data_IF_227536287510
#
_entry.id   IF_227536287510
#
_cell.length_a   1.000
_cell.length_b   1.000
_cell.length_c   1.000
_cell.angle_alpha   90.00
_cell.angle_beta   90.00
_cell.angle_gamma   90.00
#
_symmetry.space_group_name_H-M   'P 1'
#
loop_
_entity.id
_entity.type
_entity.pdbx_description
1 polymer ?
#
# COMPACT_ATOMS: atom_id res chain seq x y z
N UNK A 1 17.84 -29.83 -5.62
CA UNK A 1 17.55 -31.24 -7.18
C UNK A 1 18.27 -30.49 -7.92
N UNK A 2 19.28 -31.51 -8.13
CA UNK A 2 20.80 -31.31 -8.71
C UNK A 2 19.68 -32.06 -10.56
N UNK A 3 20.60 -30.98 -11.49
CA UNK A 3 19.75 -31.39 -12.59
C UNK A 3 21.50 -31.77 -13.32
N UNK A 4 20.66 -33.06 -14.12
CA UNK A 4 21.62 -34.07 -14.83
C UNK A 4 22.27 -32.99 -16.19
N UNK A 5 23.28 -32.94 -16.07
CA UNK A 5 24.26 -32.12 -17.07
C UNK A 5 25.01 -33.38 -18.31
N UNK A 6 24.31 -32.85 -19.59
CA UNK A 6 25.00 -33.50 -20.80
C UNK A 6 26.00 -33.28 -20.86
N UNK A 7 27.05 -33.75 -21.75
CA UNK A 7 28.15 -33.10 -22.34
C UNK A 7 27.64 -32.31 -23.68
N UNK A 8 28.28 -31.39 -23.71
CA UNK A 8 27.63 -30.75 -25.20
C UNK A 8 26.50 -30.05 -25.70
N UNK A 9 26.22 -29.46 -24.63
CA UNK A 9 24.95 -28.44 -24.57
C UNK A 9 24.75 -27.31 -23.81
N UNK A 10 24.43 -26.34 -24.73
CA UNK A 10 24.20 -25.05 -23.84
C UNK A 10 23.13 -24.72 -23.14
N UNK A 11 23.14 -25.00 -21.94
CA UNK A 11 22.10 -24.57 -20.65
C UNK A 11 22.19 -23.25 -20.61
N UNK A 12 21.32 -22.42 -19.91
CA UNK A 12 20.61 -21.38 -19.34
C UNK A 12 20.27 -21.89 -17.86
N UNK A 13 20.61 -21.75 -17.09
CA UNK A 13 20.68 -21.73 -15.68
C UNK A 13 19.85 -20.26 -15.18
N UNK A 14 18.48 -20.63 -14.49
CA UNK A 14 18.25 -19.53 -14.28
C UNK A 14 18.16 -19.45 -12.29
N UNK A 15 18.49 -18.58 -11.52
CA UNK A 15 19.05 -18.36 -10.35
C UNK A 15 18.13 -17.23 -10.38
N UNK A 16 16.78 -17.61 -8.90
CA UNK A 16 16.29 -16.47 -8.16
C UNK A 16 16.71 -16.46 -6.87
N UNK A 17 17.00 -15.23 -6.64
CA UNK A 17 17.50 -15.06 -4.63
C UNK A 17 15.73 -14.07 -5.04
N UNK A 18 15.67 -14.64 -3.96
CA UNK A 18 14.88 -13.54 -2.72
C UNK A 18 15.92 -12.97 -1.83
N UNK A 19 15.62 -11.64 -2.33
CA UNK A 19 16.03 -10.46 -1.61
C UNK A 19 15.41 -10.23 -0.60
N UNK A 20 16.38 -9.93 0.72
CA UNK A 20 15.67 -9.08 1.99
C UNK A 20 15.25 -7.69 1.69
N UNK A 21 14.04 -7.43 2.20
CA UNK A 21 13.41 -6.02 2.36
C UNK A 21 14.68 -4.57 2.49
N UNK A 22 14.71 -3.93 1.65
CA UNK A 22 15.88 -3.10 1.40
C UNK A 22 17.09 -3.60 0.69
N UNK A 23 17.59 -4.60 0.05
CA UNK A 23 18.44 -4.90 -1.09
C UNK A 23 17.91 -5.02 -2.54
N UNK A 24 18.69 -3.72 -2.93
CA UNK A 24 18.15 -4.15 -4.84
C UNK A 24 19.36 -4.72 -4.94
N UNK A 25 18.86 -5.12 -6.44
CA UNK A 25 19.90 -6.11 -7.59
C UNK A 25 21.39 -4.83 -7.42
N UNK A 26 20.73 -3.90 -7.82
CA UNK A 26 21.55 -2.54 -8.79
C UNK A 26 22.36 -1.96 -7.67
N UNK A 27 23.46 -2.53 -7.65
CA UNK A 27 24.55 -1.86 -6.59
C UNK A 27 24.76 -2.81 -5.52
N UNK A 28 24.33 -4.25 -5.06
CA UNK A 28 24.59 -4.65 -4.17
C UNK A 28 24.76 -6.29 -4.50
N UNK A 29 25.07 -6.31 -5.52
CA UNK A 29 25.39 -7.61 -5.48
C UNK A 29 26.53 -7.92 -7.10
N UNK A 30 27.56 -8.37 -6.28
CA UNK A 30 28.22 -9.00 -7.43
C UNK A 30 28.12 -10.23 -7.72
N UNK A 31 28.20 -10.81 -8.74
CA UNK A 31 28.14 -12.04 -9.49
C UNK A 31 29.35 -12.25 -10.13
N UNK A 32 30.36 -13.09 -9.49
CA UNK A 32 31.32 -13.96 -10.43
C UNK A 32 31.02 -15.35 -10.92
N UNK A 33 31.63 -15.76 -12.07
CA UNK A 33 31.58 -16.75 -12.72
C UNK A 33 33.45 -17.21 -12.78
N UNK A 34 33.02 -18.55 -12.22
CA UNK A 34 34.24 -19.26 -12.72
C UNK A 34 34.28 -20.77 -12.99
N UNK A 35 35.30 -21.06 -13.28
CA UNK A 35 35.51 -22.67 -13.87
C UNK A 35 34.77 -23.75 -13.55
N UNK A 36 34.59 -23.34 -12.20
CA UNK A 36 34.20 -24.36 -10.88
C UNK A 36 32.92 -23.98 -10.27
N UNK A 37 32.56 -22.88 -11.16
CA UNK A 37 31.19 -22.12 -10.39
C UNK A 37 30.69 -20.85 -10.45
N UNK A 38 29.46 -20.50 -10.04
CA UNK A 38 28.96 -18.97 -9.60
C UNK A 38 29.26 -18.66 -8.19
N UNK A 39 29.86 -17.69 -7.72
CA UNK A 39 29.43 -16.76 -6.83
C UNK A 39 28.55 -15.57 -7.03
N UNK A 40 28.15 -15.37 -5.84
CA UNK A 40 26.56 -14.17 -5.50
C UNK A 40 27.13 -13.96 -4.51
N UNK A 41 28.13 -12.61 -4.49
CA UNK A 41 28.08 -11.83 -3.34
C UNK A 41 27.43 -10.43 -2.80
N UNK A 42 26.63 -10.30 -1.69
CA UNK A 42 25.85 -9.60 -1.64
C UNK A 42 27.48 -8.03 -0.72
N UNK A 43 27.28 -6.79 -1.88
CA UNK A 43 28.13 -5.88 -0.65
C UNK A 43 26.94 -5.14 -0.11
N UNK A 44 27.05 -4.89 1.43
CA UNK A 44 26.56 -4.34 2.06
C UNK A 44 27.06 -2.51 2.18
N UNK A 45 26.43 -1.77 1.55
CA UNK A 45 26.97 -0.72 2.19
C UNK A 45 27.18 -0.02 3.20
N UNK A 46 28.01 0.34 3.82
CA UNK A 46 28.47 0.85 5.61
C UNK A 46 26.92 1.16 5.55
N UNK A 47 26.20 0.32 6.26
CA UNK A 47 24.83 0.67 7.13
C UNK A 47 25.61 1.36 8.58
N UNK A 48 25.30 2.70 7.85
CA UNK A 48 25.20 3.73 9.69
C UNK A 48 23.98 2.70 10.64
N UNK A 49 24.42 2.25 11.61
CA UNK A 49 23.32 1.58 12.75
C UNK A 49 22.62 1.94 12.55
N UNK A 50 21.66 1.41 12.22
CA UNK A 50 19.84 1.47 12.48
C UNK A 50 19.83 1.62 14.00
N UNK A 51 19.13 2.76 14.20
CA UNK A 51 18.54 3.06 15.28
C UNK A 51 17.76 2.49 16.01
N UNK A 52 17.89 1.84 17.15
CA UNK A 52 16.69 0.31 17.60
C UNK A 52 15.48 0.30 16.51
N UNK A 53 15.34 -1.10 16.10
CA UNK A 53 14.05 -1.27 15.24
C UNK A 53 13.27 -0.77 15.77
N UNK A 54 12.30 -0.07 15.08
CA UNK A 54 11.25 0.83 15.89
C UNK A 54 10.29 -0.42 16.53
N UNK A 55 9.14 -0.50 17.17
CA UNK A 55 8.69 -0.98 17.83
C UNK A 55 7.58 -1.63 16.70
N UNK A 56 6.66 -2.12 15.96
CA UNK A 56 5.03 -1.85 15.60
C UNK A 56 4.22 -1.79 16.28
N UNK A 57 4.55 -2.42 17.71
CA UNK A 57 3.20 -2.31 18.56
C UNK A 57 3.21 -0.65 19.12
N UNK A 58 3.80 0.46 19.09
CA UNK A 58 4.13 1.59 19.33
C UNK A 58 3.39 2.49 18.00
N UNK A 59 2.78 1.94 17.43
CA UNK A 59 2.29 2.49 16.30
C UNK A 59 0.79 2.07 16.27
N UNK A 60 -0.22 3.32 16.52
CA UNK A 60 -1.56 2.48 15.76
C UNK A 60 -1.87 3.47 14.57
N UNK A 61 -2.86 2.05 13.44
CA UNK A 61 -3.09 2.95 12.57
C UNK A 61 -4.58 2.66 11.95
N UNK A 62 -5.10 3.45 11.77
CA UNK A 62 -7.03 3.47 11.17
C UNK A 62 -7.30 3.30 10.32
N UNK A 63 -7.27 2.37 9.50
CA UNK A 63 -7.33 1.78 8.33
C UNK A 63 -9.36 2.17 8.22
N UNK A 64 -9.93 3.34 6.88
CA UNK A 64 -10.95 3.64 6.91
C UNK A 64 -11.63 3.35 5.18
N UNK A 65 -12.38 2.23 5.51
CA UNK A 65 -13.34 1.83 4.31
C UNK A 65 -13.84 2.56 3.86
N UNK A 66 -14.07 3.30 3.11
CA UNK A 66 -15.14 4.27 2.16
C UNK A 66 -16.74 4.11 2.61
N UNK A 67 -17.58 4.29 2.50
CA UNK A 67 -18.96 4.55 2.43
C UNK A 67 -19.36 3.55 3.43
N UNK A 68 -20.71 2.70 3.06
CA UNK A 68 -20.84 1.47 4.18
C UNK A 68 -22.81 1.44 3.83
N UNK A 69 -23.53 0.25 3.92
CA UNK A 69 -24.46 0.22 4.79
C UNK A 69 -25.32 1.07 3.40
N UNK A 70 -26.61 1.90 3.52
CA UNK A 70 -27.31 2.51 2.96
C UNK A 70 -26.30 3.39 2.07
N UNK A 71 -25.19 3.71 2.43
CA UNK A 71 -24.48 4.35 1.26
C UNK A 71 -23.36 3.92 0.56
N UNK A 72 -23.57 3.57 -0.92
CA UNK A 72 -22.97 2.22 -1.59
C UNK A 72 -21.84 2.96 -2.01
N UNK A 73 -21.51 4.35 -2.27
CA UNK A 73 -20.24 4.75 -3.26
C UNK A 73 -20.75 4.84 -4.51
N UNK A 74 -20.01 4.37 -5.45
CA UNK A 74 -20.04 4.87 -7.09
C UNK A 74 -20.48 2.89 -7.33
N UNK A 75 -21.35 3.12 -8.28
CA UNK A 75 -22.15 1.72 -8.64
C UNK A 75 -21.95 1.25 -10.13
N UNK A 76 -21.59 0.28 -10.70
CA UNK A 76 -21.45 0.01 -12.04
C UNK A 76 -21.13 -1.32 -12.22
N UNK A 77 -22.10 -2.17 -12.78
CA UNK A 77 -22.25 -3.56 -13.27
C UNK A 77 -22.32 -4.16 -11.91
N UNK A 78 -23.49 -3.42 -11.10
CA UNK A 78 -23.97 -4.26 -10.20
C UNK A 78 -22.91 -4.67 -8.35
N UNK A 79 -21.97 -4.06 -9.15
CA UNK A 79 -20.50 -3.87 -8.60
C UNK A 79 -20.71 -2.61 -7.46
N UNK A 80 -20.70 -2.81 -6.05
CA UNK A 80 -20.66 -1.37 -5.36
C UNK A 80 -19.06 -0.51 -4.39
N UNK A 81 -19.02 0.30 -4.70
CA UNK A 81 -17.81 0.98 -3.88
C UNK A 81 -17.60 0.37 -2.71
N UNK A 82 -18.30 0.72 -2.02
CA UNK A 82 -18.42 -0.03 -0.18
C UNK A 82 -17.85 -1.46 -0.30
N UNK A 83 -18.51 -2.11 -0.92
CA UNK A 83 -17.70 -3.77 -0.85
C UNK A 83 -15.95 -3.87 -1.96
N UNK A 84 -15.70 -3.20 -2.59
CA UNK A 84 -14.42 -3.53 -3.01
C UNK A 84 -13.62 -2.48 -1.82
N UNK A 85 -14.03 -1.12 -1.34
CA UNK A 85 -13.31 -0.66 0.18
C UNK A 85 -13.17 -1.52 1.35
N UNK A 86 -14.18 -2.12 1.63
CA UNK A 86 -14.12 -3.32 3.01
C UNK A 86 -13.14 -4.35 2.66
N UNK A 87 -13.33 -4.85 1.09
CA UNK A 87 -12.30 -5.70 0.96
C UNK A 87 -11.10 -5.64 0.83
N UNK A 88 -10.79 -4.66 0.11
CA UNK A 88 -9.54 -4.30 -0.04
C UNK A 88 -8.36 -3.64 1.79
N UNK A 89 -9.66 -2.92 2.37
CA UNK A 89 -9.56 -2.78 3.96
C UNK A 89 -8.87 -4.06 4.79
N UNK A 90 -9.76 -5.30 4.48
CA UNK A 90 -9.78 -6.24 5.50
C UNK A 90 -7.96 -7.29 4.99
N UNK A 91 -8.11 -7.01 3.94
CA UNK A 91 -6.71 -7.49 3.50
C UNK A 91 -5.48 -6.99 4.11
N UNK A 92 -5.61 -5.34 4.01
CA UNK A 92 -4.61 -4.60 4.43
C UNK A 92 -4.27 -4.39 5.80
N UNK A 93 -5.51 -4.97 6.83
CA UNK A 93 -5.44 -4.97 8.15
C UNK A 93 -5.08 -6.24 8.70
N UNK A 94 -5.08 -7.45 7.95
CA UNK A 94 -4.52 -8.56 8.18
C UNK A 94 -2.57 -8.72 8.26
N UNK A 95 -2.25 -7.98 6.78
CA UNK A 95 -1.17 -7.61 6.53
C UNK A 95 -0.29 -6.70 7.71
N UNK A 96 -1.04 -5.89 7.80
CA UNK A 96 -0.55 -4.54 9.24
C UNK A 96 -0.58 -5.50 10.85
N UNK A 97 -1.57 -5.90 10.96
CA UNK A 97 -1.73 -6.80 11.96
C UNK A 97 -0.57 -8.17 11.84
N UNK A 98 -0.53 -8.82 11.09
CA UNK A 98 0.33 -9.86 10.95
C UNK A 98 2.61 -9.48 10.94
N UNK A 99 2.09 -7.74 10.81
CA UNK A 99 3.57 -7.48 10.66
C UNK A 99 4.14 -6.79 12.00
N UNK A 100 2.59 -6.72 13.03
CA UNK A 100 2.76 -6.35 14.53
C UNK A 100 2.34 -5.12 15.19
N UNK A 101 1.35 -4.41 13.99
CA UNK A 101 0.73 -2.57 14.06
C UNK A 101 -0.49 -3.23 14.59
N UNK A 102 -0.87 -1.96 15.97
CA UNK A 102 -2.22 -2.10 16.63
C UNK A 102 -3.05 -1.48 15.51
N UNK A 103 -3.88 -2.32 14.71
CA UNK A 103 -4.84 -1.57 13.78
C UNK A 103 -6.43 -1.76 14.14
N UNK A 104 -7.14 -0.64 13.97
CA UNK A 104 -8.38 -0.23 14.10
C UNK A 104 -9.13 0.08 12.96
N UNK A 105 -10.31 -0.22 13.17
CA UNK A 105 -11.05 -0.09 11.98
C UNK A 105 -12.20 0.99 12.13
N UNK A 106 -12.44 1.82 11.06
CA UNK A 106 -13.80 2.45 11.07
C UNK A 106 -14.70 1.61 11.00
N UNK A 107 -15.20 0.94 10.16
CA UNK A 107 -16.25 -0.51 10.25
C UNK A 107 -15.35 -1.58 9.65
N UNK A 108 -15.89 -2.55 10.19
CA UNK A 108 -15.06 -4.02 9.35
C UNK A 108 -16.04 -4.49 8.70
N UNK A 109 -17.71 -4.32 8.64
CA UNK A 109 -18.87 -5.18 8.11
C UNK A 109 -19.68 -4.09 6.96
N UNK A 110 -20.62 -4.29 6.36
CA UNK A 110 -21.73 -3.41 5.61
C UNK A 110 -22.13 -2.53 6.13
N UNK A 111 -21.70 -1.80 7.17
CA UNK A 111 -22.53 -0.60 7.82
C UNK A 111 -22.13 0.87 7.37
N UNK A 112 -22.90 1.81 7.52
CA UNK A 112 -23.12 2.89 7.36
C UNK A 112 -21.78 3.71 8.67
N UNK A 113 -20.97 4.49 8.57
CA UNK A 113 -20.22 5.59 9.46
C UNK A 113 -20.30 6.89 8.70
N UNK A 114 -20.91 7.55 9.79
CA UNK A 114 -20.54 9.29 9.15
C UNK A 114 -19.43 9.66 8.85
N UNK A 115 -19.42 11.07 8.30
CA UNK A 115 -17.78 11.24 7.54
C UNK A 115 -16.77 11.73 9.07
N UNK A 116 -17.68 12.49 10.07
CA UNK A 116 -17.40 12.80 11.06
C UNK A 116 -16.74 11.90 12.50
N UNK A 117 -17.37 10.77 12.53
CA UNK A 117 -17.66 9.91 13.29
C UNK A 117 -16.39 8.75 13.16
N UNK A 118 -15.74 8.89 11.40
CA UNK A 118 -14.75 8.19 11.26
C UNK A 118 -13.05 8.67 11.74
N UNK A 119 -13.41 10.21 11.54
CA UNK A 119 -12.31 11.02 11.92
C UNK A 119 -12.27 10.86 13.69
N UNK A 120 -13.54 11.00 14.81
CA UNK A 120 -13.38 11.01 15.96
C UNK A 120 -13.01 10.00 16.04
N UNK A 121 -13.24 8.90 15.81
CA UNK A 121 -12.93 7.64 15.79
C UNK A 121 -11.58 7.23 16.11
N UNK A 122 -10.78 7.91 15.18
CA UNK A 122 -9.34 8.21 15.08
C UNK A 122 -8.51 8.66 16.18
N UNK A 123 -9.52 9.72 16.34
CA UNK A 123 -8.54 11.23 16.77
C UNK A 123 -8.77 10.12 18.33
N UNK A 124 -10.14 10.01 18.60
CA UNK A 124 -10.11 8.93 20.35
C UNK A 124 -9.03 8.01 20.57
N UNK A 125 -8.47 7.19 19.34
CA UNK A 125 -7.15 6.02 19.30
C UNK A 125 -5.96 6.41 19.73
N UNK A 126 -5.90 8.38 19.59
CA UNK A 126 -4.71 8.32 19.59
C UNK A 126 -4.15 7.94 18.22
N UNK A 127 -4.26 7.87 16.72
CA UNK A 127 -3.58 7.01 16.18
C UNK A 127 -2.71 7.56 15.50
N UNK A 128 -1.49 7.05 14.96
CA UNK A 128 -0.38 7.41 14.61
C UNK A 128 -0.37 8.51 12.61
N UNK A 129 -1.38 7.19 11.97
CA UNK A 129 -1.98 7.11 11.11
C UNK A 129 -2.93 6.64 10.55
N UNK A 130 -3.94 7.48 9.85
CA UNK A 130 -5.46 7.21 8.69
C UNK A 130 -5.24 7.43 7.94
N UNK A 131 -5.70 6.20 7.39
CA UNK A 131 -5.68 5.41 5.65
C UNK A 131 -7.35 5.62 5.47
N UNK A 132 -7.77 6.36 4.88
CA UNK A 132 -9.57 5.73 4.06
C UNK A 132 -9.09 5.09 2.48
N UNK A 133 -9.86 4.25 2.27
CA UNK A 133 -9.71 3.62 0.83
C UNK A 133 -10.76 3.56 0.04
N UNK A 134 -11.19 3.91 -1.06
CA UNK A 134 -11.82 4.33 -1.82
C UNK A 134 -11.60 3.65 -3.19
N UNK A 135 -12.91 3.59 -4.08
CA UNK A 135 -12.49 3.19 -5.41
C UNK A 135 -13.20 4.19 -6.35
N UNK A 136 -12.37 4.99 -7.10
CA UNK A 136 -12.81 6.57 -7.86
C UNK A 136 -13.97 6.13 -8.81
N UNK A 137 -14.73 7.35 -9.59
CA UNK A 137 -15.48 7.28 -10.09
C UNK A 137 -15.52 8.73 -11.13
N UNK A 138 -15.34 8.60 -12.52
CA UNK A 138 -15.28 9.80 -13.24
C UNK A 138 -16.52 9.68 -14.51
N UNK A 139 -17.36 10.17 -14.21
CA UNK A 139 -18.69 10.29 -15.12
C UNK A 139 -18.28 10.74 -16.36
N UNK A 140 -18.77 9.89 -17.51
CA UNK A 140 -18.73 9.96 -18.80
C UNK A 140 -17.17 9.63 -19.37
N UNK A 141 -16.11 9.34 -18.22
CA UNK A 141 -14.92 9.43 -18.71
C UNK A 141 -14.57 7.45 -18.45
N UNK A 142 -14.83 6.98 -19.37
CA UNK A 142 -14.26 5.41 -19.43
C UNK A 142 -13.68 5.09 -19.85
N UNK A 143 -12.49 5.83 -19.98
CA UNK A 143 -11.36 6.12 -20.51
C UNK A 143 -10.22 6.29 -19.50
N UNK A 144 -10.85 6.83 -18.35
CA UNK A 144 -9.94 7.29 -17.10
C UNK A 144 -9.49 6.44 -16.32
N UNK A 145 -8.71 6.19 -16.19
CA UNK A 145 -7.45 5.19 -15.25
C UNK A 145 -6.64 5.49 -14.44
N UNK A 146 -6.25 4.68 -13.25
CA UNK A 146 -5.11 4.74 -12.84
C UNK A 146 -5.57 5.15 -10.92
N UNK A 147 -4.51 5.45 -10.23
CA UNK A 147 -4.20 5.29 -8.71
C UNK A 147 -4.24 6.84 -8.40
N UNK A 148 -4.66 7.20 -7.30
CA UNK A 148 -4.60 8.94 -6.46
C UNK A 148 -4.32 8.56 -5.22
N UNK A 149 -3.47 9.15 -4.28
CA UNK A 149 -3.44 9.13 -2.84
C UNK A 149 -3.40 10.72 -2.79
N UNK A 150 -5.07 11.08 -1.95
CA UNK A 150 -5.07 12.50 -1.50
C UNK A 150 -4.62 12.51 -0.13
N UNK A 151 -3.97 13.93 0.12
CA UNK A 151 -3.71 14.81 1.27
C UNK A 151 -4.38 15.79 1.52
N UNK A 152 -4.83 16.18 2.78
CA UNK A 152 -4.94 17.52 3.04
C UNK A 152 -3.62 18.92 3.18
N UNK A 153 -4.39 19.61 2.24
CA UNK A 153 -3.01 20.99 1.56
C UNK A 153 -2.71 21.32 2.71
N UNK A 154 -2.91 21.56 4.00
CA UNK A 154 -1.78 21.76 5.01
C UNK A 154 -1.28 21.09 5.64
N UNK A 155 -1.34 19.66 5.67
CA UNK A 155 -0.64 18.68 5.96
C UNK A 155 0.74 17.86 5.20
N UNK A 156 2.30 18.61 5.81
CA UNK A 156 2.93 18.18 4.95
C UNK A 156 3.30 16.79 4.96
N UNK A 157 2.63 16.09 6.71
CA UNK A 157 3.28 15.08 6.93
C UNK A 157 1.87 13.96 6.26
N UNK A 158 0.91 14.34 5.83
CA UNK A 158 0.40 13.96 4.75
C UNK A 158 0.83 13.83 3.79
N UNK A 159 1.11 14.58 3.06
CA UNK A 159 1.85 14.84 1.41
C UNK A 159 2.94 13.43 1.72
N UNK A 160 3.96 13.42 2.79
CA UNK A 160 5.02 12.71 2.94
C UNK A 160 4.59 10.98 2.73
N UNK A 161 3.07 11.05 3.64
CA UNK A 161 2.34 9.63 3.62
C UNK A 161 2.22 9.31 2.30
N UNK A 162 0.99 10.29 1.94
CA UNK A 162 0.68 9.96 0.28
C UNK A 162 1.56 9.46 -0.83
N UNK A 163 3.08 10.17 -1.13
CA UNK A 163 3.92 9.74 -1.73
C UNK A 163 3.95 8.18 -1.49
N UNK A 164 4.78 7.94 0.10
CA UNK A 164 5.24 6.68 0.48
C UNK A 164 3.95 5.90 0.37
N UNK A 165 2.91 5.93 0.51
CA UNK A 165 2.02 4.66 -0.24
C UNK A 165 1.67 4.83 -1.79
N UNK A 166 1.91 5.90 -2.63
CA UNK A 166 1.32 5.80 -4.00
C UNK A 166 2.51 5.40 -4.60
N UNK A 167 4.20 5.52 -4.57
CA UNK A 167 5.27 4.78 -5.12
C UNK A 167 4.83 3.34 -5.26
N UNK A 168 4.54 2.63 -3.96
CA UNK A 168 4.71 1.09 -4.29
C UNK A 168 3.39 0.19 -4.63
N UNK A 169 2.36 1.01 -4.71
CA UNK A 169 1.14 0.46 -4.69
C UNK A 169 0.93 0.77 -6.18
N UNK A 170 1.27 1.96 -6.81
CA UNK A 170 1.38 1.61 -8.07
C UNK A 170 2.57 0.54 -8.80
N UNK A 171 3.63 0.58 -8.45
CA UNK A 171 4.67 -0.63 -8.60
C UNK A 171 4.31 -1.93 -8.49
N UNK A 172 3.55 -2.01 -7.24
CA UNK A 172 2.77 -3.34 -7.04
C UNK A 172 2.08 -4.04 -7.99
N UNK A 173 0.82 -3.04 -8.03
CA UNK A 173 -0.20 -3.21 -9.00
C UNK A 173 0.39 -3.00 -10.29
N UNK A 174 0.95 -2.54 -10.96
CA UNK A 174 1.06 -2.28 -12.35
C UNK A 174 -0.04 -1.19 -12.71
N UNK A 175 -0.86 -0.14 -11.78
CA UNK A 175 -1.68 0.29 -11.86
C UNK A 175 -1.17 2.28 -12.86
N UNK A 176 -1.56 2.48 -13.57
CA UNK A 176 -1.28 4.44 -13.90
C UNK A 176 -0.88 4.89 -12.45
N UNK A 177 0.14 5.15 -12.85
CA UNK A 177 0.32 6.55 -11.45
C UNK A 177 -0.23 7.70 -11.75
N UNK A 178 -1.25 7.89 -11.40
CA UNK A 178 -1.51 9.50 -11.11
C UNK A 178 -1.26 10.47 -10.04
N UNK A 179 -0.21 10.16 -9.68
CA UNK A 179 0.13 10.79 -8.22
C UNK A 179 -0.20 10.96 -7.36
N UNK A 180 0.18 11.99 -6.34
CA UNK A 180 -0.45 12.81 -5.25
C UNK A 180 -1.20 13.96 -5.65
N UNK A 181 -2.22 14.06 -4.51
CA UNK A 181 -2.92 15.35 -4.56
C UNK A 181 -3.46 16.21 -3.65
N UNK A 182 -3.62 17.14 -3.05
CA UNK A 182 -4.23 17.76 -2.29
C UNK A 182 -5.62 17.79 -2.40
N UNK A 183 -6.64 17.72 -1.34
CA UNK A 183 -7.62 17.49 -1.04
C UNK A 183 -8.47 18.05 0.30
N UNK A 184 -9.79 18.98 0.08
CA UNK A 184 -10.64 19.00 1.34
C UNK A 184 -11.36 18.85 1.83
N UNK A 185 -11.17 17.21 1.92
CA UNK A 185 -11.88 15.69 2.38
C UNK A 185 -12.36 15.69 3.85
N UNK A 186 -13.51 15.95 4.35
CA UNK A 186 -13.88 15.73 5.57
C UNK A 186 -12.51 14.78 6.70
N UNK A 187 -12.41 13.63 6.03
CA UNK A 187 -11.92 12.66 6.37
C UNK A 187 -10.04 13.05 6.90
N UNK A 188 -9.72 13.72 5.90
CA UNK A 188 -8.39 14.75 6.36
C UNK A 188 -8.52 15.94 6.75
N UNK A 189 -9.44 16.38 6.98
CA UNK A 189 -9.48 18.01 7.60
C UNK A 189 -9.87 17.53 9.03
N UNK A 190 -10.52 16.69 9.84
CA UNK A 190 -11.14 16.58 10.65
C UNK A 190 -9.84 15.50 11.85
N UNK A 191 -9.16 15.24 10.88
CA UNK A 191 -8.34 13.84 11.65
C UNK A 191 -6.85 15.00 11.95
N UNK A 192 -6.91 14.93 13.72
CA UNK A 192 -5.31 15.12 13.94
C UNK A 192 -4.33 14.41 13.58
N UNK A 193 -3.80 13.48 13.13
CA UNK A 193 -2.90 12.90 12.83
C UNK A 193 -3.09 12.83 11.49
N UNK A 194 -1.60 11.95 11.13
CA UNK A 194 -1.28 11.77 9.18
C UNK A 194 -2.30 11.53 8.88
N UNK A 195 -2.78 12.09 7.80
CA UNK A 195 -4.32 11.31 7.05
C UNK A 195 -3.92 11.15 5.68
N UNK A 196 -4.52 10.33 4.92
CA UNK A 196 -4.74 10.09 3.78
C UNK A 196 -5.79 9.77 2.89
N UNK A 197 -6.26 9.48 1.65
CA UNK A 197 -7.16 9.04 1.14
C UNK A 197 -6.53 8.19 0.12
N UNK A 198 -6.53 7.09 -0.39
CA UNK A 198 -6.46 6.46 -1.47
C UNK A 198 -7.69 6.08 -2.52
N UNK A 199 -7.29 6.32 -3.83
CA UNK A 199 -8.42 6.24 -4.59
C UNK A 199 -7.40 5.03 -5.50
N UNK A 200 -7.93 3.58 -5.24
CA UNK A 200 -7.60 2.66 -5.85
C UNK A 200 -7.61 1.99 -7.29
N UNK A 201 -8.22 3.35 -7.90
CA UNK A 201 -8.88 2.82 -9.46
C UNK A 201 -9.99 3.10 -10.08
N UNK A 202 -10.18 3.74 -11.08
CA UNK A 202 -11.83 4.36 -11.29
C UNK A 202 -12.82 3.19 -11.86
N UNK A 203 -13.90 2.66 -10.83
CA UNK A 203 -14.61 2.23 -11.20
C UNK A 203 -15.59 2.46 -12.56
N UNK A 204 -15.77 3.16 -13.14
CA UNK A 204 -15.77 3.62 -14.66
C UNK A 204 -15.49 3.49 -15.61
N UNK A 205 -14.13 2.51 -15.16
CA UNK A 205 -12.78 2.08 -16.99
C UNK A 205 -13.36 0.43 -16.24
N UNK A 206 -14.39 -0.27 -17.42
CA UNK A 206 -14.21 -2.13 -16.89
C UNK A 206 -13.21 -2.55 -16.70
N UNK A 207 -11.94 -2.44 -17.28
CA UNK A 207 -11.09 -3.11 -17.02
C UNK A 207 -10.78 -2.94 -15.44
N UNK A 208 -10.64 -1.68 -14.86
CA UNK A 208 -10.34 -1.22 -13.46
C UNK A 208 -11.38 -2.14 -12.79
N UNK A 209 -12.48 -1.48 -12.66
CA UNK A 209 -13.55 -2.29 -12.25
C UNK A 209 -13.22 -3.49 -12.16
N UNK A 210 -12.89 -4.55 -13.39
CA UNK A 210 -13.02 -5.77 -13.34
C UNK A 210 -11.41 -6.43 -12.23
N UNK A 211 -10.78 -5.65 -12.51
CA UNK A 211 -9.35 -5.48 -11.42
C UNK A 211 -9.83 -5.32 -10.41
N UNK A 212 -10.76 -4.30 -9.79
CA UNK A 212 -10.78 -3.75 -8.08
C UNK A 212 -12.09 -5.14 -7.81
N UNK A 213 -12.68 -5.92 -8.57
CA UNK A 213 -13.53 -7.11 -8.19
C UNK A 213 -12.69 -8.35 -7.98
N UNK A 214 -11.35 -8.62 -8.59
CA UNK A 214 -10.84 -9.50 -8.24
C UNK A 214 -10.24 -9.49 -7.03
N UNK A 215 -9.96 -11.32 -6.25
CA UNK A 215 -9.48 -10.71 -4.70
C UNK A 215 -7.72 -11.07 -4.88
N UNK A 216 -7.31 -11.21 -6.25
CA UNK A 216 -5.68 -11.60 -6.26
C UNK A 216 -5.45 -9.80 -6.41
N UNK A 217 -5.91 -9.10 -7.15
CA UNK A 217 -5.88 -7.60 -7.53
C UNK A 217 -6.29 -6.89 -5.87
N UNK A 218 -6.88 -7.03 -5.24
CA UNK A 218 -7.52 -6.63 -3.71
C UNK A 218 -5.97 -6.83 -3.13
N UNK A 219 -5.54 -8.10 -2.92
CA UNK A 219 -4.36 -8.40 -2.36
C UNK A 219 -2.98 -7.68 -2.11
N UNK A 220 -2.82 -6.99 -3.97
CA UNK A 220 -1.97 -6.66 -4.53
C UNK A 220 -2.09 -5.01 -4.28
N UNK A 221 -3.25 -4.31 -4.17
CA UNK A 221 -3.70 -3.34 -3.48
C UNK A 221 -3.08 -3.10 -1.94
N UNK A 222 -4.21 -4.01 -1.07
CA UNK A 222 -3.73 -4.00 0.19
C UNK A 222 -1.60 -4.34 0.79
N UNK A 223 -1.28 -5.05 0.14
CA UNK A 223 -0.01 -4.91 -0.02
C UNK A 223 1.28 -4.11 -0.31
N UNK A 224 0.23 -3.15 -1.56
CA UNK A 224 0.87 -2.09 -1.85
C UNK A 224 0.82 -0.58 -0.85
N UNK A 225 -0.39 -0.41 -0.41
CA UNK A 225 -0.53 0.02 1.00
C UNK A 225 0.11 0.19 2.12
N UNK A 226 -0.03 -1.00 2.67
CA UNK A 226 0.76 -1.49 3.40
C UNK A 226 2.30 -1.34 3.47
N UNK A 227 3.09 -1.59 2.35
CA UNK A 227 4.61 -1.44 2.21
C UNK A 227 4.81 -0.14 2.18
N UNK A 228 3.89 0.88 1.69
CA UNK A 228 4.10 2.56 2.23
C UNK A 228 4.05 2.96 2.93
N UNK A 229 2.89 2.13 4.21
CA UNK A 229 2.55 2.77 5.41
C UNK A 229 3.75 2.15 6.02
N UNK A 230 4.13 0.96 6.01
CA UNK A 230 5.30 0.49 6.94
C UNK A 230 6.70 1.45 6.48
N UNK A 231 7.32 2.28 5.26
CA UNK A 231 8.29 2.95 5.12
C UNK A 231 7.98 3.82 5.99
N UNK A 232 6.89 4.14 5.81
CA UNK A 232 6.73 5.67 6.30
C UNK A 232 6.92 6.06 7.55
N UNK A 233 6.32 4.93 8.42
CA UNK A 233 7.18 4.79 9.75
C UNK A 233 8.10 4.69 9.90
N UNK A 234 9.03 3.99 9.42
CA UNK A 234 9.84 3.69 9.98
C UNK A 234 10.90 4.95 9.39
N UNK A 235 10.62 5.50 8.40
CA UNK A 235 11.24 6.65 8.30
C UNK A 235 11.31 7.78 9.64
N UNK A 236 10.15 8.04 9.84
CA UNK A 236 9.60 9.38 10.66
C UNK A 236 10.16 8.57 12.02
N UNK A 237 10.21 7.38 12.46
CA UNK A 237 11.03 7.24 13.64
C UNK A 237 12.55 7.28 13.85
N UNK A 238 13.25 7.11 12.46
CA UNK A 238 14.42 7.07 12.26
C UNK A 238 14.91 8.57 12.62
N UNK A 239 14.04 9.87 11.93
CA UNK A 239 14.39 11.21 11.84
C UNK A 239 13.69 11.58 13.31
N UNK A 240 12.97 11.00 14.18
CA UNK A 240 13.33 11.43 15.97
C UNK A 240 14.32 10.60 16.34
N UNK A 241 15.02 9.62 16.31
CA UNK A 241 16.16 8.89 17.14
C UNK A 241 17.00 9.60 16.82
#
# INVERSE_FOLDING_TARGET
HGADFYPGSDYTVRIVLDLAAGVTAAGNLTVTTTASGVTVSTHAAPVTQPSEPVDPQDFTIVIDPGHGGDRPGACYEDIMEKDIDLAISLKLVTILQNCGYQVIMTRSTDVEVGLYERADLANAAGADVFVSIHANAAENRPDYQGIYTYYHPSSNRGARLAQAIQTPLCQITGAVDRGIKDADFVVLRETEMCAVLVETGFMTNHEELMNLNEDSYQQLVAQGIARGIIDYLNAEAQAAA
#
